data_IF_209683000507
#
_entry.id   IF_209683000507
#
_cell.length_a   1.000
_cell.length_b   1.000
_cell.length_c   1.000
_cell.angle_alpha   90.00
_cell.angle_beta   90.00
_cell.angle_gamma   90.00
#
_symmetry.space_group_name_H-M   'P 1'
#
loop_
_entity.id
_entity.type
_entity.pdbx_description
1 polymer ?
#
# COMPACT_ATOMS: atom_id res chain seq x y z
N UNK A 1 -64.08 50.35 -18.43
CA UNK A 1 -62.82 49.91 -19.00
C UNK A 1 -62.29 48.90 -17.63
N UNK A 2 -62.07 47.69 -17.78
CA UNK A 2 -62.08 46.11 -16.69
C UNK A 2 -59.98 46.49 -16.67
N UNK A 3 -60.03 46.78 -15.61
CA UNK A 3 -58.72 45.92 -14.75
C UNK A 3 -58.90 44.64 -14.66
N UNK A 4 -58.38 44.00 -14.96
CA UNK A 4 -57.83 42.34 -14.83
C UNK A 4 -56.95 41.75 -14.22
N UNK A 5 -57.07 41.60 -12.56
CA UNK A 5 -55.97 41.00 -12.09
C UNK A 5 -55.15 40.03 -12.41
N UNK A 6 -54.14 40.03 -12.23
CA UNK A 6 -53.44 39.04 -12.52
C UNK A 6 -53.10 38.13 -11.38
N UNK A 7 -53.42 37.19 -10.76
CA UNK A 7 -52.77 36.58 -9.40
C UNK A 7 -51.82 35.57 -9.98
N UNK A 8 -50.70 36.03 -9.66
CA UNK A 8 -49.31 35.19 -9.55
C UNK A 8 -49.38 34.11 -8.26
N UNK A 9 -49.65 32.84 -8.69
CA UNK A 9 -49.48 31.83 -7.91
C UNK A 9 -47.87 31.43 -7.65
N UNK A 10 -47.72 32.05 -6.50
CA UNK A 10 -45.80 31.13 -6.04
C UNK A 10 -46.11 30.59 -5.44
N UNK A 11 -45.18 29.24 -6.33
CA UNK A 11 -45.20 27.92 -5.93
C UNK A 11 -43.94 27.82 -4.72
N UNK A 12 -44.00 27.45 -3.69
CA UNK A 12 -42.93 26.81 -2.67
C UNK A 12 -43.02 25.66 -2.82
N UNK A 13 -41.65 25.82 -3.30
CA UNK A 13 -40.98 24.20 -3.54
C UNK A 13 -40.10 23.82 -1.80
N UNK A 14 -41.04 23.02 -1.69
CA UNK A 14 -40.27 22.72 -0.05
C UNK A 14 -39.31 21.66 -0.84
N UNK A 15 -37.73 22.12 -0.83
CA UNK A 15 -36.76 21.29 -0.53
C UNK A 15 -36.97 20.18 0.82
N UNK A 16 -37.50 19.28 0.89
CA UNK A 16 -37.29 18.60 1.80
C UNK A 16 -35.47 17.77 2.01
N UNK A 17 -35.14 18.53 2.59
CA UNK A 17 -33.61 17.63 2.77
C UNK A 17 -33.90 16.49 3.85
N UNK A 18 -34.01 15.31 2.89
CA UNK A 18 -33.85 14.01 3.90
C UNK A 18 -32.48 13.71 4.50
N UNK A 19 -32.69 13.68 5.62
CA UNK A 19 -31.58 13.30 6.52
C UNK A 19 -30.84 12.50 5.96
N UNK A 20 -29.52 12.78 5.83
CA UNK A 20 -28.21 11.64 5.23
C UNK A 20 -28.21 10.58 6.45
N UNK A 21 -29.05 9.85 6.31
CA UNK A 21 -28.75 8.51 7.49
C UNK A 21 -27.29 8.33 6.84
N UNK A 22 -26.37 8.33 8.18
CA UNK A 22 -25.42 7.63 8.51
C UNK A 22 -25.60 6.48 8.58
N UNK A 23 -25.59 5.42 7.67
CA UNK A 23 -25.22 3.97 8.25
C UNK A 23 -23.95 3.66 9.27
N UNK A 24 -24.16 3.38 10.30
CA UNK A 24 -23.12 2.89 11.42
C UNK A 24 -23.08 1.80 10.65
N UNK A 25 -21.56 1.42 9.91
CA UNK A 25 -21.23 0.53 9.30
C UNK A 25 -20.26 -0.70 10.63
N UNK A 26 -21.59 -1.62 10.43
CA UNK A 26 -20.33 -2.22 11.08
C UNK A 26 -18.65 -2.81 11.09
N UNK A 27 -18.16 -2.57 12.06
CA UNK A 27 -16.85 -2.83 11.92
C UNK A 27 -16.59 -4.23 12.02
N UNK A 28 -15.24 -4.17 10.82
CA UNK A 28 -14.59 -6.06 10.84
C UNK A 28 -13.91 -5.83 12.11
N UNK A 29 -13.97 -7.00 13.19
CA UNK A 29 -13.31 -7.60 14.41
C UNK A 29 -12.51 -8.36 14.29
N UNK A 30 -12.12 -9.26 12.67
CA UNK A 30 -11.27 -10.28 12.46
C UNK A 30 -9.47 -9.89 12.68
N UNK A 31 -8.90 -10.80 12.33
CA UNK A 31 -7.54 -10.33 11.89
C UNK A 31 -6.81 -9.29 11.16
N UNK A 32 -5.92 -8.66 11.62
CA UNK A 32 -5.75 -7.18 10.53
C UNK A 32 -4.58 -7.31 10.25
N UNK A 33 -4.12 -7.49 9.17
CA UNK A 33 -2.22 -6.91 9.12
C UNK A 33 -2.28 -5.94 8.09
N UNK A 34 -0.87 -4.91 8.45
CA UNK A 34 -0.59 -4.14 8.65
C UNK A 34 0.67 -4.26 7.63
N UNK A 35 0.37 -3.42 6.27
CA UNK A 35 1.26 -4.11 4.92
C UNK A 35 2.26 -2.92 5.00
N UNK A 36 2.77 -2.20 5.69
CA UNK A 36 3.57 -1.32 5.90
C UNK A 36 4.31 -0.32 7.02
N UNK A 37 4.89 -1.01 7.35
CA UNK A 37 5.46 -1.01 8.33
C UNK A 37 7.59 -0.77 8.66
N UNK A 38 8.08 0.38 8.77
CA UNK A 38 9.47 0.13 8.41
C UNK A 38 9.98 -0.29 9.73
N UNK A 39 11.13 -1.11 9.48
CA UNK A 39 12.58 -1.91 10.22
C UNK A 39 13.36 -0.50 9.92
N UNK A 40 13.99 -0.03 11.52
CA UNK A 40 14.87 1.12 10.78
C UNK A 40 16.03 0.44 12.22
N UNK A 41 17.33 0.49 11.25
CA UNK A 41 18.28 -0.68 12.30
C UNK A 41 19.02 0.69 12.72
N UNK A 42 19.14 1.81 11.93
CA UNK A 42 20.21 2.75 12.13
C UNK A 42 19.62 4.33 11.81
N UNK A 43 19.62 5.58 12.42
CA UNK A 43 19.42 6.96 12.26
C UNK A 43 19.45 7.06 10.64
N UNK A 44 20.19 6.29 10.25
CA UNK A 44 20.30 7.10 8.39
C UNK A 44 19.01 6.05 7.18
N UNK A 45 18.69 5.22 8.22
CA UNK A 45 17.93 4.15 7.14
C UNK A 45 16.52 4.53 6.69
N UNK A 46 16.20 5.37 7.01
CA UNK A 46 14.75 6.40 6.63
C UNK A 46 14.81 7.51 5.72
N UNK A 47 14.00 8.44 5.35
CA UNK A 47 13.88 9.81 4.28
C UNK A 47 14.95 10.84 5.22
N UNK A 48 14.62 10.98 6.78
CA UNK A 48 14.89 11.86 7.62
C UNK A 48 15.92 11.22 8.44
N UNK A 49 17.40 11.50 9.39
CA UNK A 49 18.15 11.02 10.91
C UNK A 49 16.26 10.68 11.88
N UNK A 50 16.47 9.56 12.24
CA UNK A 50 15.49 9.19 13.02
C UNK A 50 15.72 8.04 14.17
N UNK A 51 15.31 8.17 15.07
CA UNK A 51 15.48 7.08 16.06
C UNK A 51 15.57 5.04 15.33
N UNK A 52 15.97 4.45 15.92
CA UNK A 52 15.85 3.41 15.48
C UNK A 52 14.70 2.81 15.66
N UNK A 53 13.89 1.68 15.29
CA UNK A 53 12.66 1.39 15.38
C UNK A 53 12.75 -0.32 15.05
N UNK A 54 12.64 -0.72 16.22
CA UNK A 54 13.07 -2.38 15.92
C UNK A 54 11.72 -3.30 16.18
N UNK A 55 11.75 -4.51 16.41
CA UNK A 55 10.29 -4.74 16.36
C UNK A 55 9.77 -5.13 17.62
N UNK A 56 10.04 -4.97 18.55
CA UNK A 56 9.89 -4.76 20.06
C UNK A 56 8.70 -3.04 20.19
N UNK A 57 9.35 -2.08 18.93
CA UNK A 57 8.20 -1.04 19.07
C UNK A 57 6.80 -1.06 18.38
N UNK A 58 7.38 -2.15 17.41
CA UNK A 58 6.35 -2.27 16.06
C UNK A 58 5.08 -3.05 16.95
N UNK A 59 5.39 -3.96 17.64
CA UNK A 59 4.93 -5.34 17.99
C UNK A 59 3.53 -4.84 19.22
N UNK A 60 4.76 -3.66 19.99
CA UNK A 60 3.86 -3.01 20.98
C UNK A 60 2.81 -2.24 21.05
N UNK A 61 3.08 -1.49 19.43
CA UNK A 61 2.03 -0.49 18.69
C UNK A 61 0.53 -1.70 18.13
N UNK A 62 1.17 -2.31 17.25
CA UNK A 62 0.40 -3.78 16.90
C UNK A 62 -0.47 -4.04 17.84
N UNK A 63 -0.09 -4.43 19.24
CA UNK A 63 -1.08 -5.00 19.81
C UNK A 63 -1.88 -4.04 20.32
N UNK A 64 -1.52 -2.91 20.99
CA UNK A 64 -2.46 -1.57 21.13
C UNK A 64 -3.62 -1.44 19.89
N UNK A 65 -3.08 -1.68 18.95
CA UNK A 65 -4.19 -1.30 17.61
C UNK A 65 -4.76 -2.84 17.17
N UNK A 66 -4.60 -3.79 17.89
CA UNK A 66 -5.11 -4.94 17.74
C UNK A 66 -4.83 -5.70 16.17
N UNK A 67 -3.65 -5.48 15.41
CA UNK A 67 -2.68 -5.84 14.25
C UNK A 67 -2.18 -6.80 14.99
N UNK A 68 -2.84 -8.07 14.00
CA UNK A 68 -2.42 -9.34 14.14
C UNK A 68 -0.70 -9.76 13.67
N UNK A 69 0.01 -9.29 12.41
CA UNK A 69 1.06 -8.89 11.69
C UNK A 69 1.15 -8.35 10.81
N UNK A 70 2.89 -7.57 11.09
CA UNK A 70 3.25 -6.70 10.37
C UNK A 70 4.21 -6.88 8.95
N UNK A 71 4.17 -6.01 8.22
CA UNK A 71 5.52 -6.33 7.21
C UNK A 71 6.61 -5.31 7.69
N UNK A 72 7.63 -6.11 7.61
CA UNK A 72 9.26 -5.44 8.61
C UNK A 72 9.68 -5.13 6.93
N UNK A 73 10.04 -3.72 6.22
CA UNK A 73 10.68 -2.66 5.55
C UNK A 73 11.28 -2.74 5.91
N UNK A 74 12.59 -2.57 4.81
CA UNK A 74 13.99 -1.68 4.57
C UNK A 74 14.17 -1.47 3.36
N UNK A 75 15.45 0.11 3.13
CA UNK A 75 15.38 0.61 2.51
C UNK A 75 16.36 0.65 1.94
N UNK A 76 17.23 0.12 0.72
CA UNK A 76 18.11 -0.45 0.22
C UNK A 76 18.78 1.48 -0.07
N UNK A 77 20.41 1.26 -0.42
CA UNK A 77 20.79 2.61 -1.02
C UNK A 77 22.20 1.89 -2.19
N UNK A 78 21.62 3.04 -2.97
CA UNK A 78 22.66 2.85 -4.19
C UNK A 78 24.23 2.52 -3.41
N UNK A 79 24.95 1.95 -4.52
CA UNK A 79 26.39 1.79 -3.90
C UNK A 79 26.88 0.91 -2.31
N UNK A 80 25.58 0.51 -2.10
CA UNK A 80 25.55 -0.47 -0.39
C UNK A 80 25.36 -1.67 -0.31
N UNK A 81 26.26 -2.77 -1.27
CA UNK A 81 25.19 -4.15 -1.58
C UNK A 81 25.72 -5.02 -0.15
N UNK A 82 26.51 -4.46 0.51
CA UNK A 82 26.46 -5.23 1.36
C UNK A 82 25.88 -4.86 2.91
N UNK A 83 25.62 -3.15 2.59
CA UNK A 83 24.67 -2.74 3.36
C UNK A 83 22.97 -3.46 3.27
N UNK A 84 22.89 -3.33 2.39
CA UNK A 84 21.61 -3.49 1.66
C UNK A 84 21.23 -5.25 1.99
N UNK A 85 22.59 -6.38 2.06
CA UNK A 85 22.24 -7.12 2.69
C UNK A 85 21.80 -7.26 4.03
N UNK A 86 22.77 -6.64 4.70
CA UNK A 86 22.74 -6.84 6.43
C UNK A 86 20.91 -6.36 6.70
N UNK A 87 20.83 -5.34 5.69
CA UNK A 87 19.57 -5.00 5.96
C UNK A 87 18.17 -6.18 5.44
N UNK A 88 18.04 -6.50 4.78
CA UNK A 88 17.21 -7.63 3.94
C UNK A 88 17.65 -8.74 5.38
N UNK A 89 18.96 -9.52 5.71
CA UNK A 89 18.95 -10.44 7.07
C UNK A 89 18.19 -10.17 7.97
N UNK A 90 18.19 -8.93 8.18
CA UNK A 90 17.84 -7.75 10.04
C UNK A 90 15.98 -8.43 9.39
N UNK A 91 15.43 -8.19 8.51
CA UNK A 91 14.03 -8.76 8.37
C UNK A 91 13.46 -10.02 8.35
N UNK A 92 14.61 -10.67 7.63
CA UNK A 92 14.14 -12.24 7.13
C UNK A 92 14.40 -12.58 8.52
N UNK A 93 15.79 -12.62 9.11
CA UNK A 93 15.62 -13.27 10.38
C UNK A 93 14.47 -12.60 11.46
N UNK A 94 14.57 -11.45 11.52
CA UNK A 94 13.16 -10.81 12.74
C UNK A 94 11.77 -11.83 12.62
N UNK A 95 11.50 -11.83 10.85
CA UNK A 95 9.95 -12.58 10.91
C UNK A 95 10.22 -13.92 10.93
N UNK A 96 11.39 -14.09 10.54
CA UNK A 96 11.76 -15.77 10.93
C UNK A 96 11.72 -16.44 12.49
N UNK A 97 11.84 -15.65 13.80
CA UNK A 97 12.09 -15.52 14.94
C UNK A 97 10.76 -15.59 15.53
N UNK A 98 9.66 -14.56 14.58
CA UNK A 98 8.09 -14.31 15.05
C UNK A 98 6.90 -14.06 13.83
N UNK A 99 7.32 -15.37 12.76
CA UNK A 99 6.62 -15.54 11.72
C UNK A 99 5.17 -15.39 11.84
N UNK A 100 4.09 -15.55 12.81
CA UNK A 100 2.95 -14.81 13.20
C UNK A 100 2.60 -13.83 13.36
N UNK A 101 3.59 -12.86 13.31
CA UNK A 101 4.07 -11.23 13.96
C UNK A 101 4.43 -10.79 12.98
N UNK A 102 5.07 -10.95 12.33
CA UNK A 102 6.14 -10.79 10.85
C UNK A 102 6.27 -11.38 9.90
N UNK A 103 6.29 -10.44 8.46
CA UNK A 103 6.82 -11.29 7.25
C UNK A 103 7.77 -9.92 6.98
N UNK A 104 9.13 -10.90 5.88
CA UNK A 104 9.95 -9.71 5.23
C UNK A 104 9.24 -9.15 4.43
N UNK A 105 9.84 -7.59 4.09
CA UNK A 105 10.19 -6.85 2.97
C UNK A 105 11.23 -6.28 2.66
N UNK A 106 12.17 -7.17 1.94
CA UNK A 106 13.64 -6.96 1.15
C UNK A 106 13.38 -5.71 0.77
N UNK A 107 14.71 -4.97 0.38
CA UNK A 107 15.05 -3.76 -1.14
C UNK A 107 16.18 -4.15 -1.56
N UNK A 108 16.28 -3.61 -2.56
CA UNK A 108 17.65 -3.42 -3.29
C UNK A 108 17.72 -2.05 -4.00
N UNK A 109 19.07 -1.86 -4.91
CA UNK A 109 18.69 -0.50 -5.43
C UNK A 109 18.87 -1.20 -7.28
N UNK A 110 18.00 -0.27 -7.88
CA UNK A 110 17.81 -0.79 -9.01
C UNK A 110 19.29 -0.11 -10.06
N UNK A 111 20.24 0.89 -9.42
CA UNK A 111 21.41 1.39 -10.33
C UNK A 111 22.79 0.60 -9.87
N UNK A 112 22.39 -0.59 -8.63
CA UNK A 112 23.87 -1.30 -8.35
C UNK A 112 23.25 -2.57 -8.92
N UNK A 113 22.53 -3.21 -9.95
CA UNK A 113 22.34 -3.71 -11.47
C UNK A 113 22.57 -5.22 -11.09
N UNK A 114 23.69 -5.82 -11.28
CA UNK A 114 24.08 -7.11 -11.29
C UNK A 114 24.24 -7.52 -9.70
N UNK A 115 24.40 -6.52 -8.55
CA UNK A 115 24.66 -6.55 -7.36
C UNK A 115 23.05 -6.82 -7.24
N UNK A 116 22.26 -6.02 -7.62
CA UNK A 116 21.01 -6.28 -7.28
C UNK A 116 20.11 -7.57 -7.52
N UNK A 117 20.46 -7.98 -8.84
CA UNK A 117 19.89 -9.31 -9.41
C UNK A 117 20.44 -10.34 -8.16
N UNK A 118 21.46 -10.65 -7.75
CA UNK A 118 22.34 -11.61 -7.25
C UNK A 118 21.62 -11.19 -5.40
N UNK A 119 21.34 -10.18 -4.94
CA UNK A 119 20.78 -9.90 -3.95
C UNK A 119 19.11 -10.64 -4.28
N UNK A 120 18.43 -10.13 -5.19
CA UNK A 120 17.17 -10.82 -5.13
C UNK A 120 17.05 -12.22 -5.11
N UNK A 121 17.89 -12.90 -6.10
CA UNK A 121 18.15 -14.43 -5.90
C UNK A 121 18.47 -15.02 -4.61
N UNK A 122 19.15 -14.75 -3.76
CA UNK A 122 19.43 -14.55 -2.73
C UNK A 122 18.28 -14.29 -1.62
N UNK A 123 17.61 -13.46 -1.65
CA UNK A 123 16.40 -13.20 -0.44
C UNK A 123 15.57 -13.86 -1.21
N UNK A 124 15.20 -14.71 -2.40
CA UNK A 124 13.69 -14.95 -2.97
C UNK A 124 14.24 -16.82 -2.61
N UNK A 125 15.56 -17.62 -2.26
CA UNK A 125 15.55 -18.40 -1.99
C UNK A 125 15.84 -18.76 -0.25
N UNK A 126 15.53 -17.88 0.44
CA UNK A 126 15.52 -17.48 2.06
C UNK A 126 13.84 -17.27 2.33
N UNK A 127 13.49 -17.38 1.14
CA UNK A 127 11.63 -17.26 1.21
C UNK A 127 11.38 -15.63 1.57
N UNK A 128 11.93 -14.83 1.00
CA UNK A 128 11.40 -13.38 0.93
C UNK A 128 10.23 -13.70 -0.35
N UNK A 129 8.85 -12.51 -0.11
CA UNK A 129 7.56 -12.77 -1.13
C UNK A 129 7.67 -11.50 -1.59
N UNK A 130 8.31 -10.30 -1.14
CA UNK A 130 8.14 -8.92 -1.70
C UNK A 130 9.27 -7.83 -1.32
N UNK A 131 9.66 -7.27 -2.18
CA UNK A 131 10.77 -6.08 -2.46
C UNK A 131 10.17 -4.80 -2.49
N UNK A 132 10.81 -3.82 -1.71
CA UNK A 132 10.29 -2.39 -1.53
C UNK A 132 11.30 -1.38 -2.44
N UNK A 133 10.93 -0.66 -2.95
CA UNK A 133 11.67 0.23 -4.19
C UNK A 133 10.57 1.70 -3.65
N UNK A 134 11.75 2.24 -3.73
CA UNK A 134 11.31 3.42 -3.13
C UNK A 134 11.97 4.73 -4.09
N UNK A 135 11.14 5.12 -5.05
CA UNK A 135 12.20 6.55 -6.30
C UNK A 135 12.37 7.67 -5.77
N UNK A 136 11.56 7.75 -4.54
CA UNK A 136 12.18 8.97 -3.99
C UNK A 136 13.65 8.84 -2.82
N UNK A 137 13.45 8.62 -2.21
CA UNK A 137 14.01 7.79 -0.61
C UNK A 137 15.77 7.26 -1.90
N UNK A 138 15.29 6.59 -2.84
CA UNK A 138 16.54 5.83 -3.39
C UNK A 138 16.74 6.94 -4.53
N UNK A 139 16.36 7.96 -5.05
CA UNK A 139 16.49 9.21 -6.14
C UNK A 139 17.15 8.33 -7.31
N UNK A 140 15.81 7.53 -7.90
CA UNK A 140 15.30 7.17 -9.36
C UNK A 140 14.20 7.32 -9.97
N UNK A 141 14.53 7.45 -10.97
CA UNK A 141 13.19 7.86 -11.66
C UNK A 141 12.67 6.54 -12.30
N UNK A 142 11.19 6.40 -11.83
CA UNK A 142 10.23 4.60 -12.62
C UNK A 142 10.47 4.88 -13.83
N UNK A 143 10.69 5.48 -14.42
CA UNK A 143 10.93 4.93 -16.25
C UNK A 143 12.41 4.63 -16.29
N UNK A 144 13.41 4.93 -15.62
CA UNK A 144 14.54 4.29 -15.40
C UNK A 144 14.69 2.51 -16.17
N UNK A 145 15.53 2.69 -16.97
CA UNK A 145 15.81 1.08 -17.61
C UNK A 145 16.37 0.28 -16.12
N UNK A 146 17.12 0.66 -15.85
CA UNK A 146 17.58 -0.28 -14.42
C UNK A 146 16.60 -0.37 -13.75
N UNK A 147 15.26 0.32 -13.14
CA UNK A 147 14.05 -0.43 -12.61
C UNK A 147 13.29 -0.97 -13.12
N UNK A 148 12.84 -1.13 -14.57
CA UNK A 148 12.42 -1.96 -15.34
C UNK A 148 13.18 -3.57 -15.31
N UNK A 149 14.25 -3.88 -15.25
CA UNK A 149 15.22 -5.10 -14.93
C UNK A 149 14.87 -5.32 -13.72
N UNK A 150 14.95 -4.63 -12.66
CA UNK A 150 14.89 -5.13 -11.25
C UNK A 150 13.57 -5.73 -11.40
N UNK A 151 11.92 -5.05 -11.82
CA UNK A 151 11.16 -5.38 -12.10
C UNK A 151 10.47 -6.77 -12.77
N UNK A 152 11.35 -6.87 -13.92
CA UNK A 152 11.50 -8.38 -14.82
C UNK A 152 12.04 -9.39 -14.05
N UNK A 153 13.22 -9.24 -13.34
CA UNK A 153 13.85 -10.21 -12.36
C UNK A 153 12.81 -10.77 -10.87
N UNK A 154 11.81 -9.39 -10.32
CA UNK A 154 11.08 -9.69 -9.50
C UNK A 154 10.00 -10.91 -10.32
N UNK A 155 9.72 -10.49 -11.38
CA UNK A 155 8.75 -11.64 -11.80
C UNK A 155 9.02 -12.73 -11.68
N UNK A 156 10.13 -13.28 -12.60
CA UNK A 156 11.04 -14.25 -12.56
C UNK A 156 11.13 -15.14 -11.50
N UNK A 157 11.46 -14.32 -10.41
CA UNK A 157 11.48 -15.10 -8.81
C UNK A 157 9.89 -15.09 -8.02
N UNK A 158 9.32 -14.83 -8.70
CA UNK A 158 7.81 -14.68 -7.99
C UNK A 158 7.80 -13.80 -7.00
N UNK A 159 8.66 -12.46 -7.20
CA UNK A 159 8.49 -11.33 -6.11
C UNK A 159 7.70 -10.85 -6.64
N UNK A 160 7.20 -10.05 -5.29
CA UNK A 160 6.03 -8.78 -5.70
C UNK A 160 6.89 -7.13 -5.41
N UNK A 161 6.71 -6.11 -6.00
CA UNK A 161 7.39 -5.34 -6.03
C UNK A 161 6.15 -4.09 -5.20
N UNK A 162 6.52 -3.56 -4.26
CA UNK A 162 5.94 -2.55 -2.96
C UNK A 162 6.89 -1.59 -3.69
N UNK A 163 5.96 -0.63 -4.42
CA UNK A 163 6.74 1.15 -4.88
C UNK A 163 6.33 1.87 -3.84
N UNK A 164 7.12 2.57 -3.47
CA UNK A 164 6.64 4.03 -2.98
C UNK A 164 6.17 4.83 -4.04
N UNK A 165 4.85 5.45 -4.18
CA UNK A 165 4.59 6.37 -5.16
C UNK A 165 4.08 7.88 -4.55
N UNK A 166 4.82 8.24 -3.69
CA UNK A 166 4.52 9.42 -3.37
C UNK A 166 5.77 10.34 -3.57
N UNK A 167 5.56 11.03 -4.75
CA UNK A 167 5.96 12.14 -5.74
C UNK A 167 5.37 13.25 -6.10
N UNK A 168 4.98 13.90 -5.09
CA UNK A 168 4.10 15.24 -5.43
C UNK A 168 4.33 15.94 -6.31
N UNK A 169 5.45 16.33 -6.44
CA UNK A 169 6.00 17.29 -7.79
C UNK A 169 5.98 16.45 -9.10
N UNK A 170 5.84 15.58 -9.16
CA UNK A 170 6.21 14.80 -10.57
C UNK A 170 4.64 14.03 -11.03
N UNK A 171 3.92 15.10 -11.87
CA UNK A 171 2.50 14.52 -12.31
C UNK A 171 1.97 13.70 -12.99
N UNK A 172 3.78 12.99 -13.51
CA UNK A 172 4.02 12.03 -14.40
C UNK A 172 3.89 10.58 -14.23
N UNK A 173 4.17 10.68 -12.52
CA UNK A 173 4.73 9.36 -12.05
C UNK A 173 3.53 8.43 -11.86
N UNK A 174 2.17 8.78 -11.81
CA UNK A 174 1.52 7.51 -11.59
C UNK A 174 1.27 6.60 -13.09
N UNK A 175 1.53 7.60 -14.45
CA UNK A 175 1.42 7.30 -15.72
C UNK A 175 2.64 5.86 -15.79
N UNK A 176 3.63 6.82 -15.65
CA UNK A 176 4.97 5.80 -15.39
C UNK A 176 4.77 4.47 -14.69
N UNK A 177 4.36 4.65 -13.87
CA UNK A 177 3.85 3.03 -12.67
C UNK A 177 3.21 2.41 -13.73
N UNK A 178 1.86 3.14 -14.53
CA UNK A 178 0.99 2.34 -15.24
C UNK A 178 1.64 1.28 -16.44
N UNK A 179 2.81 2.24 -17.22
CA UNK A 179 3.72 1.60 -18.50
C UNK A 179 4.51 0.71 -17.75
N UNK A 180 5.06 1.25 -16.82
CA UNK A 180 5.83 -0.03 -16.07
C UNK A 180 4.93 -1.27 -16.05
N UNK A 181 3.79 -1.47 -15.52
CA UNK A 181 2.76 -2.85 -15.13
C UNK A 181 2.34 -3.04 -16.73
N UNK A 182 2.07 -2.61 -17.58
CA UNK A 182 1.62 -2.87 -18.65
C UNK A 182 3.01 -4.09 -19.11
N UNK A 183 4.34 -3.13 -19.18
CA UNK A 183 5.56 -3.88 -19.74
C UNK A 183 5.86 -5.22 -19.07
N UNK A 184 5.35 -5.13 -17.73
CA UNK A 184 6.47 -6.27 -17.20
C UNK A 184 4.71 -7.29 -16.31
N UNK A 185 4.03 -7.30 -17.47
CA UNK A 185 2.51 -8.27 -16.47
C UNK A 185 2.94 -9.41 -16.02
N UNK A 186 3.87 -10.06 -15.65
CA UNK A 186 4.38 -10.82 -14.91
C UNK A 186 4.85 -10.80 -13.10
N UNK A 187 4.95 -9.48 -13.14
CA UNK A 187 5.47 -9.06 -12.25
C UNK A 187 3.97 -8.12 -11.24
N UNK A 188 3.58 -8.81 -10.10
CA UNK A 188 2.74 -8.19 -9.18
C UNK A 188 3.70 -6.82 -8.21
N UNK A 189 2.29 -5.88 -8.68
CA UNK A 189 2.93 -4.53 -8.22
C UNK A 189 2.25 -4.13 -7.07
N UNK A 190 2.50 -3.55 -5.90
CA UNK A 190 1.80 -2.96 -5.19
C UNK A 190 1.98 -1.38 -5.13
N UNK A 191 1.18 -0.26 -4.82
CA UNK A 191 1.61 1.09 -5.43
C UNK A 191 0.85 1.48 -3.95
N UNK A 192 2.40 2.21 -3.05
CA UNK A 192 1.97 1.95 -1.42
C UNK A 192 1.66 3.73 -1.83
N UNK A 193 0.88 4.15 -0.65
CA UNK A 193 0.02 5.91 -0.69
C UNK A 193 -0.83 6.08 -2.15
N UNK A 194 -1.22 5.16 -3.02
CA UNK A 194 -1.65 5.25 -4.27
C UNK A 194 -1.77 6.22 -5.17
N UNK A 195 -0.44 6.86 -4.91
CA UNK A 195 -0.07 8.03 -5.72
C UNK A 195 -0.36 9.23 -4.85
N UNK A 196 -0.77 9.32 -3.69
CA UNK A 196 -0.88 10.34 -3.11
C UNK A 196 -2.10 11.45 -3.32
N UNK A 197 -1.12 12.97 -4.05
CA UNK A 197 -2.49 13.65 -4.10
C UNK A 197 -2.69 13.26 -5.27
N UNK A 198 -2.06 12.01 -6.20
CA UNK A 198 -2.23 11.94 -7.65
C UNK A 198 -3.29 10.38 -7.13
N UNK A 199 -3.93 10.35 -6.27
CA UNK A 199 -4.39 9.04 -6.20
C UNK A 199 -6.03 8.99 -7.04
N UNK A 200 -6.19 9.98 -7.39
CA UNK A 200 -7.74 9.82 -8.80
C UNK A 200 -6.69 9.31 -9.74
N UNK A 201 -5.49 9.35 -10.53
CA UNK A 201 -4.65 8.67 -11.09
C UNK A 201 -5.00 7.04 -11.74
N UNK A 202 -5.12 6.63 -10.18
CA UNK A 202 -5.50 5.28 -9.95
C UNK A 202 -6.80 4.22 -10.88
N UNK A 203 -7.78 5.49 -11.34
CA UNK A 203 -8.84 5.19 -11.94
C UNK A 203 -8.41 4.65 -13.34
N UNK A 204 -7.35 5.26 -13.98
CA UNK A 204 -6.21 4.69 -15.23
C UNK A 204 -5.92 3.30 -15.00
N UNK A 205 -5.23 2.74 -14.36
CA UNK A 205 -4.90 1.59 -14.11
C UNK A 205 -5.71 0.66 -14.05
N UNK A 206 -7.85 0.70 -13.76
CA UNK A 206 -8.88 -0.12 -13.88
C UNK A 206 -9.08 0.17 -15.36
N UNK A 207 -9.56 1.27 -15.70
CA UNK A 207 -9.62 1.31 -17.16
C UNK A 207 -8.59 0.36 -18.25
N UNK A 208 -7.33 1.00 -18.29
CA UNK A 208 -6.58 -0.33 -18.54
C UNK A 208 -6.57 -1.65 -18.38
N UNK A 209 -6.81 -2.37 -17.15
CA UNK A 209 -7.66 -3.77 -17.07
C UNK A 209 -8.61 -4.01 -17.56
N UNK A 210 -9.61 -3.55 -17.82
CA UNK A 210 -10.43 -3.74 -18.80
C UNK A 210 -10.41 -3.85 -19.88
N UNK A 211 -9.43 -3.92 -20.62
CA UNK A 211 -8.39 -4.25 -21.81
C UNK A 211 -7.55 -5.30 -21.60
N UNK A 212 -7.42 -5.87 -20.73
CA UNK A 212 -6.39 -7.10 -20.55
C UNK A 212 -5.58 -6.98 -20.30
N UNK A 213 -4.61 -5.31 -19.50
CA UNK A 213 -3.40 -5.04 -19.57
C UNK A 213 -3.74 -4.58 -17.91
N UNK A 214 -2.19 -4.57 -17.41
CA UNK A 214 -1.75 -4.17 -16.16
C UNK A 214 -2.80 -4.84 -14.85
N UNK A 215 -3.17 -6.00 -15.11
CA UNK A 215 -4.09 -6.70 -13.84
C UNK A 215 -3.62 -7.10 -12.82
N UNK A 216 -2.03 -6.92 -13.34
CA UNK A 216 -0.71 -7.11 -11.65
C UNK A 216 -0.38 -5.96 -10.82
N UNK A 217 -1.41 -4.60 -10.52
CA UNK A 217 -1.72 -3.93 -9.40
C UNK A 217 -2.03 -3.75 -8.32
N UNK A 218 -1.47 -3.70 -7.67
CA UNK A 218 -2.81 -3.76 -6.08
C UNK A 218 -2.36 -2.13 -5.71
N UNK A 219 -3.20 -1.37 -4.65
CA UNK A 219 -2.60 0.21 -3.72
C UNK A 219 -2.94 -0.38 -2.80
N UNK A 220 -1.73 0.28 -1.59
CA UNK A 220 -1.63 0.10 -0.46
C UNK A 220 -2.16 1.82 -0.07
N UNK A 221 -2.82 1.64 1.35
CA UNK A 221 -3.54 2.89 1.42
C UNK A 221 -3.28 3.62 2.56
N UNK A 222 -2.09 3.14 3.19
CA UNK A 222 -0.62 3.91 3.84
C UNK A 222 -0.87 5.48 3.74
N UNK A 223 -0.72 6.00 4.96
CA UNK A 223 -0.55 7.81 4.87
C UNK A 223 -1.60 8.40 3.86
N UNK A 224 -2.06 7.88 2.86
CA UNK A 224 -3.21 8.36 2.18
C UNK A 224 -4.77 8.30 2.99
N UNK A 225 -5.25 7.40 3.44
CA UNK A 225 -6.36 7.24 4.28
C UNK A 225 -6.56 8.00 5.68
N UNK A 226 -4.96 8.08 6.42
CA UNK A 226 -5.12 8.74 7.35
C UNK A 226 -5.07 10.32 6.89
N UNK A 227 -4.54 11.28 5.83
CA UNK A 227 -4.44 12.21 5.43
C UNK A 227 -5.79 12.56 5.14
N UNK A 228 -6.57 12.07 4.43
CA UNK A 228 -8.20 12.19 3.62
C UNK A 228 -8.70 12.08 4.82
N UNK A 229 -8.90 10.96 5.47
CA UNK A 229 -10.08 10.65 6.40
C UNK A 229 -10.85 11.83 7.23
N UNK A 230 -11.61 12.18 7.37
CA UNK A 230 -12.84 13.05 7.52
C UNK A 230 -12.46 14.35 7.05
N UNK A 231 -11.57 14.51 5.63
CA UNK A 231 -11.50 15.71 5.10
C UNK A 231 -12.86 15.81 3.91
N UNK A 232 -13.00 17.02 3.21
CA UNK A 232 -13.56 17.10 1.82
C UNK A 232 -13.57 16.10 0.85
N UNK A 233 -12.44 15.38 0.85
CA UNK A 233 -11.81 14.96 -0.07
C UNK A 233 -11.91 13.22 0.11
N UNK A 234 -12.50 13.10 1.60
CA UNK A 234 -12.90 11.69 1.75
C UNK A 234 -13.50 11.01 0.98
N UNK A 235 -15.08 11.43 0.33
CA UNK A 235 -16.19 10.47 -0.69
C UNK A 235 -15.43 10.40 -1.69
N UNK A 236 -14.46 11.11 -2.33
CA UNK A 236 -13.97 10.79 -3.65
C UNK A 236 -12.45 9.93 -3.51
N UNK A 237 -11.98 10.06 -2.42
CA UNK A 237 -11.09 8.59 -1.61
C UNK A 237 -11.93 7.47 -2.00
N UNK A 238 -13.19 7.04 -1.59
CA UNK A 238 -13.70 6.00 -1.08
C UNK A 238 -14.26 5.81 -2.64
N UNK A 239 -14.71 6.62 -3.39
CA UNK A 239 -15.60 6.53 -4.43
C UNK A 239 -14.62 5.69 -5.41
N UNK A 240 -13.13 6.42 -5.51
CA UNK A 240 -11.45 5.88 -6.13
C UNK A 240 -11.18 4.27 -5.71
N UNK A 241 -11.42 4.15 -4.22
CA UNK A 241 -10.99 2.74 -3.68
C UNK A 241 -12.18 1.54 -4.82
N UNK A 242 -13.28 2.08 -4.74
CA UNK A 242 -14.41 1.34 -4.80
C UNK A 242 -14.14 1.21 -6.29
N UNK A 243 -13.85 2.41 -7.11
CA UNK A 243 -13.72 2.31 -8.74
C UNK A 243 -12.77 1.65 -9.07
N UNK A 244 -11.43 1.45 -8.76
CA UNK A 244 -10.36 0.83 -8.47
C UNK A 244 -10.51 -0.74 -8.58
N UNK A 245 -11.45 -1.06 -7.37
CA UNK A 245 -11.70 -2.38 -7.07
C UNK A 245 -10.97 -2.36 -5.71
N UNK A 246 -12.17 -3.04 -4.70
CA UNK A 246 -11.57 -3.31 -2.84
C UNK A 246 -10.53 -4.46 -2.82
N UNK A 247 -11.14 -5.26 -3.90
CA UNK A 247 -9.89 -6.79 -3.87
C UNK A 247 -8.59 -6.35 -4.46
N UNK A 248 -8.25 -4.73 -4.66
CA UNK A 248 -7.01 -4.42 -4.99
C UNK A 248 -6.86 -3.23 -4.00
N UNK A 249 -7.28 -3.09 -2.75
CA UNK A 249 -7.02 -1.74 -1.76
C UNK A 249 -5.97 -2.64 -0.50
N UNK A 250 -4.96 -2.61 -0.04
CA UNK A 250 -4.36 -2.94 1.19
C UNK A 250 -4.12 -1.73 2.19
N UNK A 251 -4.41 -2.72 2.93
CA UNK A 251 -3.95 -2.09 4.38
C UNK A 251 -1.93 -1.90 5.16
N UNK A 252 -2.17 -0.59 5.35
CA UNK A 252 -0.72 0.31 5.95
C UNK A 252 -0.58 1.19 6.18
N UNK A 253 0.33 0.65 7.79
CA UNK A 253 -0.14 2.00 9.00
C UNK A 253 1.58 3.20 8.21
N UNK A 254 2.39 2.79 6.98
CA UNK A 254 3.22 3.43 7.12
C UNK A 254 4.04 3.99 8.36
N UNK A 255 4.13 3.04 9.39
CA UNK A 255 4.93 3.36 10.58
C UNK A 255 6.53 3.57 10.39
N UNK A 256 7.33 4.24 10.64
CA UNK A 256 6.43 5.24 11.87
C UNK A 256 6.30 6.59 11.22
N UNK A 257 5.85 7.33 10.34
CA UNK A 257 4.71 8.09 9.93
C UNK A 257 3.49 7.99 10.54
N UNK A 258 3.00 7.25 10.82
CA UNK A 258 1.59 7.49 11.46
C UNK A 258 1.99 6.22 12.50
N UNK A 259 1.25 5.88 13.04
CA UNK A 259 1.26 4.54 14.49
C UNK A 259 0.26 3.76 13.98
N UNK A 260 0.45 2.51 13.87
CA UNK A 260 -1.49 1.72 13.20
C UNK A 260 -2.60 1.94 13.83
N UNK A 261 -2.59 2.34 15.05
CA UNK A 261 -4.16 3.21 15.49
C UNK A 261 -4.62 3.60 14.88
N UNK A 262 -3.52 4.86 14.60
CA UNK A 262 -4.39 6.11 13.51
C UNK A 262 -4.59 5.70 12.55
N UNK A 263 -4.06 5.12 11.59
CA UNK A 263 -4.02 4.40 10.10
C UNK A 263 -5.18 3.50 10.27
N UNK A 264 -5.81 2.67 11.18
CA UNK A 264 -6.47 2.05 11.46
C UNK A 264 -8.30 2.37 11.24
N UNK A 265 -7.94 3.90 12.65
CA UNK A 265 -9.03 4.61 13.00
C UNK A 265 -9.27 5.46 11.49
N UNK A 266 -8.21 5.89 10.61
CA UNK A 266 -8.58 6.25 9.43
C UNK A 266 -9.46 5.35 8.61
N UNK A 267 -9.08 4.32 8.14
CA UNK A 267 -9.80 3.20 7.45
C UNK A 267 -11.08 3.16 8.14
N UNK A 268 -11.29 3.12 9.15
CA UNK A 268 -12.41 2.95 9.94
C UNK A 268 -13.53 3.99 9.37
N UNK A 269 -13.20 5.04 8.88
CA UNK A 269 -13.89 6.16 8.99
C UNK A 269 -14.43 6.91 8.06
N UNK A 270 -13.52 5.99 7.38
CA UNK A 270 -13.75 5.58 5.37
C UNK A 270 -15.27 5.65 5.16
N UNK A 271 -16.02 4.54 6.08
CA UNK A 271 -17.69 4.50 6.08
C UNK A 271 -17.72 2.99 4.82
N UNK A 272 -16.44 2.26 4.69
CA UNK A 272 -16.18 1.00 4.25
C UNK A 272 -17.68 0.05 4.98
N UNK A 273 -17.99 -0.76 4.18
CA UNK A 273 -18.74 -1.89 4.29
C UNK A 273 -17.70 -2.61 5.81
N UNK A 274 -18.65 -3.93 6.19
CA UNK A 274 -18.01 -4.84 7.20
C UNK A 274 -16.95 -5.46 5.84
N UNK A 275 -17.83 -6.16 4.77
CA UNK A 275 -16.63 -6.83 4.13
C UNK A 275 -15.83 -6.47 3.42
N UNK A 276 -15.49 -4.82 2.84
CA UNK A 276 -14.76 -4.08 1.87
C UNK A 276 -13.37 -3.78 3.46
N UNK A 277 -13.88 -3.41 4.73
CA UNK A 277 -12.61 -3.48 6.22
C UNK A 277 -12.39 -4.91 5.99
N UNK A 278 -12.87 -6.27 5.74
CA UNK A 278 -12.09 -6.88 5.41
C UNK A 278 -11.15 -7.78 4.91
N UNK A 279 -11.59 -7.24 3.44
CA UNK A 279 -10.74 -7.26 2.14
C UNK A 279 -9.38 -6.10 2.09
N UNK A 280 -9.55 -4.82 2.36
CA UNK A 280 -8.50 -4.26 2.80
C UNK A 280 -7.54 -4.59 4.11
N UNK A 281 -8.24 -4.72 5.24
CA UNK A 281 -7.32 -5.11 6.45
C UNK A 281 -6.56 -6.76 5.95
N UNK A 282 -6.91 -7.02 5.44
CA UNK A 282 -6.87 -8.79 5.82
C UNK A 282 -6.39 -9.61 4.29
N UNK A 283 -8.15 -10.07 4.05
CA UNK A 283 -8.07 -11.04 2.77
C UNK A 283 -6.95 -10.57 1.30
N UNK A 284 -6.96 -9.30 1.42
CA UNK A 284 -6.73 -8.93 0.14
C UNK A 284 -5.17 -9.18 0.34
N UNK A 285 -4.29 -8.55 1.42
CA UNK A 285 -2.63 -9.16 1.04
C UNK A 285 -2.54 -10.37 1.48
N UNK A 286 -3.68 -11.33 2.10
CA UNK A 286 -2.99 -12.74 2.55
C UNK A 286 -3.19 -13.43 1.20
N UNK A 287 -4.34 -13.05 0.03
CA UNK A 287 -4.18 -13.21 -1.09
C UNK A 287 -2.75 -13.46 -1.86
N UNK A 288 -2.49 -12.33 -1.68
CA UNK A 288 -1.78 -11.78 -2.67
C UNK A 288 -0.15 -12.25 -2.13
N UNK A 289 0.76 -12.05 -1.55
CA UNK A 289 1.09 -12.91 -0.60
C UNK A 289 1.55 -14.42 -0.53
N UNK A 290 -0.01 -14.90 -0.64
CA UNK A 290 -0.25 -16.33 -0.11
C UNK A 290 0.54 -16.45 1.44
N UNK A 291 0.18 -15.98 2.49
CA UNK A 291 0.54 -16.26 3.56
C UNK A 291 0.15 -17.12 4.19
N UNK A 292 -0.81 -17.85 4.27
CA UNK A 292 -1.82 -19.34 4.54
C UNK A 292 -0.87 -20.55 3.65
N UNK A 293 -0.29 -20.45 2.98
CA UNK A 293 0.19 -21.55 1.79
C UNK A 293 1.75 -22.00 3.12
N UNK A 294 2.06 -21.16 3.66
CA UNK A 294 3.58 -21.55 4.25
C UNK A 294 3.02 -22.01 5.78
N UNK A 295 1.96 -22.14 6.33
CA UNK A 295 1.35 -22.97 7.47
C UNK A 295 1.08 -24.01 7.70
N UNK A 296 0.70 -24.58 6.72
CA UNK A 296 0.09 -26.01 6.40
C UNK A 296 1.56 -26.87 6.06
N UNK A 297 2.77 -26.48 5.52
CA UNK A 297 4.01 -27.23 5.32
C UNK A 297 4.80 -27.37 6.38
N UNK A 298 4.57 -26.50 7.36
CA UNK A 298 5.33 -26.63 8.57
C UNK A 298 4.81 -27.67 9.40
N UNK A 299 3.80 -27.72 9.98
CA UNK A 299 2.69 -28.91 10.44
C UNK A 299 3.29 -30.34 10.24
N UNK A 300 3.47 -30.64 8.86
CA UNK A 300 3.91 -32.17 8.34
C UNK A 300 5.22 -32.39 8.32
N UNK A 301 5.82 -32.00 9.29
CA UNK A 301 7.38 -32.68 9.36
C UNK A 301 7.60 -32.54 11.48
#
# INVERSE_FOLDING_TARGET
MNRKHLCAAVAAFLCATLPAHTQVTKEYKGPIIDAHAHLRLGPNDGLTPTQPVGTDAIRTLDDAAGVTQSALIVIARQGQPEKTRQLNDAVLSAAAAAPARFYPVVSVHPADKQAAYDELERVAKLGAKEVKLHPNTQNFDVSDPDVGAVVEKCGELNLIVLFDSYKPWDASEMGKFLLLAVQHPKTKIVLAHMGFSHFREAVSFELIRRLGMADNVWFDISAIATTYAGSPVQPELVWTLRKVGIDRIIFGSDWPVYTPAEALQAVRSLGLTETEQKQVLHDNIVHLLRLNEGAACASLH
#
